data_IF_217346085882
#
_entry.id   IF_217346085882
#
_cell.length_a   1.000
_cell.length_b   1.000
_cell.length_c   1.000
_cell.angle_alpha   90.00
_cell.angle_beta   90.00
_cell.angle_gamma   90.00
#
_symmetry.space_group_name_H-M   'P 1'
#
loop_
_entity.id
_entity.type
_entity.pdbx_description
1 polymer ?
#
# COMPACT_ATOMS: atom_id res chain seq x y z
N UNK A 1 -20.19 20.64 -7.93
CA UNK A 1 -20.77 20.79 -9.31
C UNK A 1 -20.88 19.21 -8.99
N UNK A 2 -21.86 18.36 -9.16
CA UNK A 2 -22.08 16.98 -8.80
C UNK A 2 -21.96 16.84 -10.48
N UNK A 3 -21.57 15.80 -11.19
CA UNK A 3 -22.21 14.79 -12.45
C UNK A 3 -22.62 14.09 -11.40
N UNK A 4 -24.02 14.28 -11.92
CA UNK A 4 -25.40 13.51 -11.66
C UNK A 4 -25.58 12.34 -13.24
N UNK A 5 -24.58 11.27 -13.06
CA UNK A 5 -24.88 10.41 -14.21
C UNK A 5 -26.15 9.55 -14.47
N UNK A 6 -26.76 10.91 -15.03
CA UNK A 6 -27.99 9.81 -15.16
C UNK A 6 -27.99 8.65 -15.62
N UNK A 7 -29.06 7.54 -15.34
CA UNK A 7 -29.25 6.28 -15.80
C UNK A 7 -28.56 5.85 -18.03
N UNK A 8 -27.38 6.09 -17.88
CA UNK A 8 -26.94 5.69 -19.32
C UNK A 8 -27.54 4.20 -19.53
N UNK A 9 -28.12 3.46 -20.18
CA UNK A 9 -28.30 2.25 -20.14
C UNK A 9 -26.81 1.43 -20.13
N UNK A 10 -26.52 0.18 -19.39
CA UNK A 10 -25.64 -0.35 -19.52
C UNK A 10 -25.16 -0.95 -20.39
N UNK A 11 -26.27 -1.22 -21.55
CA UNK A 11 -25.77 -1.61 -22.82
C UNK A 11 -25.00 -0.83 -23.55
N UNK A 12 -24.89 0.52 -23.48
CA UNK A 12 -24.12 1.75 -24.19
C UNK A 12 -22.67 1.65 -24.03
N UNK A 13 -22.79 1.53 -22.45
CA UNK A 13 -21.15 1.67 -22.14
C UNK A 13 -20.16 0.45 -22.20
N UNK A 14 -21.12 -1.09 -22.37
CA UNK A 14 -20.29 -1.94 -22.98
C UNK A 14 -19.69 -2.26 -24.60
N UNK A 15 -20.24 -1.10 -25.19
CA UNK A 15 -19.51 -0.84 -26.29
C UNK A 15 -19.04 0.31 -27.03
N UNK A 16 -18.93 0.71 -25.95
CA UNK A 16 -17.68 1.91 -26.06
C UNK A 16 -15.90 1.11 -25.94
N UNK A 17 -15.06 1.50 -27.36
CA UNK A 17 -13.83 1.36 -27.34
C UNK A 17 -13.12 1.63 -26.13
N UNK A 18 -12.16 -0.31 -25.58
CA UNK A 18 -11.26 0.42 -24.71
C UNK A 18 -10.62 1.47 -24.29
N UNK A 19 -9.85 2.28 -24.99
CA UNK A 19 -9.18 3.48 -24.93
C UNK A 19 -10.11 4.36 -23.98
N UNK A 20 -11.39 4.56 -24.86
CA UNK A 20 -12.65 5.77 -24.24
C UNK A 20 -12.94 5.09 -22.85
N UNK A 21 -12.81 4.16 -22.71
CA UNK A 21 -13.93 3.44 -20.88
C UNK A 21 -12.50 3.84 -20.37
N UNK A 22 -10.88 3.48 -20.87
CA UNK A 22 -10.18 4.07 -19.96
C UNK A 22 -9.69 5.49 -19.30
N UNK A 23 -9.88 6.11 -20.80
CA UNK A 23 -9.96 7.45 -20.49
C UNK A 23 -10.89 8.04 -19.65
N UNK A 24 -11.94 7.51 -19.43
CA UNK A 24 -13.51 8.34 -18.53
C UNK A 24 -12.90 7.66 -17.47
N UNK A 25 -13.15 6.42 -17.21
CA UNK A 25 -12.28 5.68 -15.74
C UNK A 25 -11.17 6.04 -15.20
N UNK A 26 -10.20 7.11 -15.91
CA UNK A 26 -9.21 8.00 -15.53
C UNK A 26 -9.42 9.22 -14.49
N UNK A 27 -10.89 9.59 -14.67
CA UNK A 27 -10.95 10.88 -14.40
C UNK A 27 -11.65 10.64 -12.71
N UNK A 28 -12.45 9.21 -13.12
CA UNK A 28 -12.91 8.65 -11.29
C UNK A 28 -12.03 9.01 -10.23
N UNK A 29 -12.95 9.54 -9.32
CA UNK A 29 -12.33 8.93 -8.13
C UNK A 29 -12.40 7.41 -7.66
N UNK A 30 -11.07 7.66 -6.54
CA UNK A 30 -10.92 6.02 -6.13
C UNK A 30 -12.28 5.39 -5.59
N UNK A 31 -12.94 6.20 -4.98
CA UNK A 31 -14.15 5.21 -4.53
C UNK A 31 -15.15 4.76 -6.17
N UNK A 32 -15.32 6.06 -6.53
CA UNK A 32 -16.14 5.86 -7.83
C UNK A 32 -15.12 4.93 -8.58
N UNK A 33 -14.31 4.87 -9.25
CA UNK A 33 -13.45 3.70 -9.65
C UNK A 33 -13.22 2.24 -9.00
N UNK A 34 -13.33 2.38 -7.74
CA UNK A 34 -14.34 0.29 -7.19
C UNK A 34 -15.10 0.74 -7.18
N UNK A 35 -16.46 1.36 -7.27
CA UNK A 35 -17.70 1.18 -7.61
C UNK A 35 -17.64 0.68 -9.04
N UNK A 36 -17.21 1.06 -9.89
CA UNK A 36 -17.17 1.09 -11.68
C UNK A 36 -16.36 -0.04 -11.54
N UNK A 37 -15.43 -0.48 -11.07
CA UNK A 37 -14.51 -2.21 -11.35
C UNK A 37 -15.31 -3.24 -10.72
N UNK A 38 -16.74 -2.77 -9.47
CA UNK A 38 -17.94 -4.04 -9.48
C UNK A 38 -18.97 -3.86 -10.31
N UNK A 39 -19.18 -3.34 -11.64
CA UNK A 39 -20.04 -3.45 -12.30
C UNK A 39 -19.96 -4.55 -13.31
N UNK A 40 -18.58 -4.89 -14.45
CA UNK A 40 -18.69 -5.64 -14.96
C UNK A 40 -16.93 -6.18 -15.14
N UNK A 41 -16.71 -7.23 -15.90
CA UNK A 41 -15.68 -7.90 -15.94
C UNK A 41 -14.54 -6.67 -16.81
N UNK A 42 -15.49 -6.37 -18.13
CA UNK A 42 -14.70 -5.72 -19.10
C UNK A 42 -14.45 -4.17 -18.34
N UNK A 43 -15.18 -3.52 -17.44
CA UNK A 43 -15.11 -2.39 -16.60
C UNK A 43 -13.80 -2.46 -15.83
N UNK A 44 -13.63 -3.61 -15.25
CA UNK A 44 -12.95 -4.00 -14.36
C UNK A 44 -11.34 -3.95 -15.34
N UNK A 45 -11.52 -4.61 -16.25
CA UNK A 45 -10.15 -4.40 -17.14
C UNK A 45 -9.72 -3.06 -17.30
N UNK A 46 -10.55 -2.10 -17.89
CA UNK A 46 -10.18 -0.92 -18.03
C UNK A 46 -9.61 -0.38 -17.26
N UNK A 47 -10.24 -0.60 -15.86
CA UNK A 47 -9.67 0.23 -14.83
C UNK A 47 -8.89 -0.10 -14.56
N UNK A 48 -8.31 -1.01 -14.49
CA UNK A 48 -6.99 -1.64 -14.66
C UNK A 48 -5.56 -1.21 -15.22
N UNK A 49 -6.26 -1.04 -16.94
CA UNK A 49 -5.88 -0.45 -17.78
C UNK A 49 -4.93 1.05 -17.87
N UNK A 50 -5.83 1.73 -16.55
CA UNK A 50 -5.60 3.35 -16.26
C UNK A 50 -4.19 3.63 -16.44
N UNK A 51 -3.93 4.50 -16.92
CA UNK A 51 -2.59 5.29 -16.65
C UNK A 51 -2.50 5.71 -15.14
N UNK A 52 -1.19 5.35 -14.30
CA UNK A 52 -1.14 6.04 -12.93
C UNK A 52 -0.93 7.42 -13.16
N UNK A 53 -0.36 8.49 -14.17
CA UNK A 53 0.05 9.69 -14.23
C UNK A 53 -0.97 10.68 -14.79
N UNK A 54 -2.44 9.81 -14.33
CA UNK A 54 -3.57 10.57 -15.48
C UNK A 54 -4.31 11.05 -13.76
N UNK A 55 -4.39 11.96 -13.24
CA UNK A 55 -4.66 12.48 -12.49
C UNK A 55 -4.62 13.67 -11.85
N UNK A 56 -5.17 15.00 -12.81
CA UNK A 56 -5.09 16.00 -11.93
C UNK A 56 -6.26 16.40 -11.06
N UNK A 57 -6.57 15.21 -10.59
CA UNK A 57 -7.38 15.27 -8.93
C UNK A 57 -6.05 15.45 -7.68
N UNK A 58 -6.40 16.20 -6.95
CA UNK A 58 -5.69 16.21 -5.65
C UNK A 58 -5.52 15.14 -4.70
N UNK A 59 -4.59 14.58 -4.09
CA UNK A 59 -4.18 13.94 -3.20
C UNK A 59 -4.69 13.44 -2.27
N UNK A 60 -5.45 12.17 -2.38
CA UNK A 60 -6.25 11.49 -1.28
C UNK A 60 -6.05 11.66 0.17
N UNK A 61 -5.78 11.98 1.18
CA UNK A 61 -5.49 11.67 2.57
C UNK A 61 -5.90 10.56 3.08
N UNK A 62 -5.32 9.72 3.71
CA UNK A 62 -6.02 8.65 4.57
C UNK A 62 -5.27 8.90 5.87
N UNK A 63 -6.23 8.57 6.90
CA UNK A 63 -5.75 8.62 8.10
C UNK A 63 -6.36 7.10 8.97
N UNK A 64 -5.78 6.54 9.66
CA UNK A 64 -5.71 5.53 10.41
C UNK A 64 -5.85 5.47 11.88
N UNK A 65 -7.12 4.86 12.69
CA UNK A 65 -6.82 4.94 14.04
C UNK A 65 -5.80 3.89 14.35
N UNK A 66 -4.73 4.50 15.88
CA UNK A 66 -3.96 3.59 16.40
C UNK A 66 -4.27 3.00 17.61
N UNK A 67 -5.66 2.72 17.41
CA UNK A 67 -6.03 2.02 18.14
C UNK A 67 -6.94 0.50 18.37
N UNK A 68 -5.78 -0.52 19.24
CA UNK A 68 -6.05 -1.47 18.69
C UNK A 68 -8.08 -2.35 18.66
N UNK A 69 -8.72 -1.54 19.35
CA UNK A 69 -9.83 -2.05 18.97
C UNK A 69 -10.97 -1.56 18.03
N UNK A 70 -10.87 -0.94 17.14
CA UNK A 70 -11.47 -0.38 16.15
C UNK A 70 -10.48 -0.08 14.61
N UNK A 71 -11.02 -1.16 13.83
CA UNK A 71 -10.17 -0.82 12.77
C UNK A 71 -10.98 -0.24 11.65
N UNK A 72 -10.33 1.45 11.77
CA UNK A 72 -11.75 1.83 10.67
C UNK A 72 -10.03 2.90 9.94
N UNK A 73 -10.20 2.92 8.64
CA UNK A 73 -9.63 4.10 8.18
C UNK A 73 -10.22 4.93 7.11
N UNK A 74 -9.92 6.16 7.67
CA UNK A 74 -10.87 7.18 7.15
C UNK A 74 -10.22 8.00 5.43
N UNK A 75 -10.71 8.25 5.25
CA UNK A 75 -10.40 8.68 3.46
C UNK A 75 -10.91 10.46 3.21
N UNK A 76 -10.31 11.17 2.88
CA UNK A 76 -10.56 12.68 2.51
C UNK A 76 -10.63 12.61 1.31
N UNK A 77 -11.64 13.16 0.43
CA UNK A 77 -11.59 13.34 -1.14
C UNK A 77 -10.90 14.90 -0.66
N UNK A 78 -10.12 15.12 -1.12
CA UNK A 78 -9.51 16.60 -1.10
C UNK A 78 -10.30 17.42 -2.38
N UNK A 79 -10.98 16.87 -3.57
CA UNK A 79 -12.01 17.39 -4.71
C UNK A 79 -13.14 17.66 -4.03
N UNK A 80 -13.75 17.32 -3.04
CA UNK A 80 -15.12 17.19 -2.72
C UNK A 80 -15.45 17.42 -1.35
N UNK A 81 -14.15 17.72 -0.59
CA UNK A 81 -14.35 18.02 0.49
C UNK A 81 -14.84 17.06 1.99
N UNK A 82 -14.99 16.21 1.51
CA UNK A 82 -15.71 14.95 2.28
C UNK A 82 -14.55 14.07 2.61
N UNK A 83 -15.01 13.23 3.85
CA UNK A 83 -14.40 12.32 4.56
C UNK A 83 -15.37 11.17 4.50
N UNK A 84 -14.73 9.48 4.20
CA UNK A 84 -15.41 8.40 4.01
C UNK A 84 -14.60 7.61 5.47
N UNK A 85 -15.53 7.24 5.99
CA UNK A 85 -15.01 5.95 6.54
C UNK A 85 -15.18 4.47 5.88
N UNK A 86 -13.64 3.63 6.11
CA UNK A 86 -13.89 2.48 5.33
C UNK A 86 -13.48 1.13 6.68
N UNK A 87 -14.40 0.42 6.30
CA UNK A 87 -13.73 -0.57 7.48
C UNK A 87 -12.86 -1.51 7.07
N UNK A 88 -12.32 -1.71 7.98
CA UNK A 88 -10.94 -2.54 7.95
C UNK A 88 -11.07 -3.78 8.50
N UNK A 89 -12.58 -4.19 8.73
CA UNK A 89 -12.84 -5.85 9.38
C UNK A 89 -12.31 -7.35 8.47
N UNK A 90 -11.87 -6.82 7.62
CA UNK A 90 -11.39 -7.70 6.57
C UNK A 90 -9.76 -8.18 6.60
N UNK A 91 -9.33 -7.15 7.56
CA UNK A 91 -7.48 -7.67 8.20
C UNK A 91 -7.27 -8.14 9.40
N UNK A 92 -6.56 -9.48 9.66
CA UNK A 92 -6.19 -9.95 10.08
C UNK A 92 -5.77 -9.33 11.40
N UNK A 93 -5.60 -8.00 11.24
CA UNK A 93 -5.30 -7.60 12.54
C UNK A 93 -5.00 -5.82 12.73
N UNK A 94 -4.63 -4.98 13.46
CA UNK A 94 -4.28 -3.82 13.65
C UNK A 94 -2.94 -3.43 12.41
N UNK A 95 -2.98 -2.39 11.69
CA UNK A 95 -2.21 -2.15 11.34
C UNK A 95 -1.94 -0.89 11.17
N UNK A 96 -0.40 -0.26 11.06
CA UNK A 96 0.22 1.03 10.34
C UNK A 96 0.49 1.13 9.15
N UNK A 97 -0.03 1.88 8.25
CA UNK A 97 0.58 3.05 7.46
C UNK A 97 1.63 3.53 7.18
N UNK A 98 2.84 2.83 6.15
CA UNK A 98 4.17 3.67 6.19
C UNK A 98 4.20 4.16 5.45
N UNK A 99 3.74 3.83 4.03
CA UNK A 99 4.03 4.74 2.84
C UNK A 99 2.67 3.84 1.59
N UNK A 100 2.85 4.91 0.73
CA UNK A 100 1.41 5.13 -0.65
C UNK A 100 2.65 4.42 -2.22
N UNK A 101 1.96 3.35 -2.58
CA UNK A 101 2.56 2.79 -3.78
C UNK A 101 1.18 2.93 -4.47
N UNK A 102 1.13 3.41 -5.52
CA UNK A 102 0.22 3.65 -7.01
C UNK A 102 -1.44 3.04 -6.17
N UNK A 103 -1.70 4.12 -5.22
CA UNK A 103 -3.29 3.88 -4.86
C UNK A 103 -3.07 3.00 -3.97
N UNK A 104 -2.27 1.80 -3.44
CA UNK A 104 -2.22 1.04 -2.22
C UNK A 104 -1.46 1.85 -1.30
N UNK A 105 -1.53 0.88 0.04
CA UNK A 105 -1.13 1.38 1.26
C UNK A 105 0.09 0.18 1.37
N UNK A 106 1.28 0.50 1.64
CA UNK A 106 2.64 -0.24 2.55
C UNK A 106 2.04 -0.02 3.83
N UNK A 107 1.93 -1.28 4.42
CA UNK A 107 1.90 -0.73 5.88
C UNK A 107 2.55 -2.05 6.73
N UNK A 108 2.89 -2.01 8.15
CA UNK A 108 3.22 -2.82 8.85
C UNK A 108 1.82 -3.52 9.79
N UNK A 109 2.45 -5.08 9.53
CA UNK A 109 1.30 -5.13 11.16
C UNK A 109 1.51 -4.87 12.34
N UNK A 110 0.83 -4.19 13.30
CA UNK A 110 0.96 -3.86 14.49
C UNK A 110 0.60 -4.88 15.77
N UNK A 111 0.14 -6.34 15.60
CA UNK A 111 -0.16 -6.89 16.43
C UNK A 111 1.18 -7.85 16.30
N UNK A 112 1.92 -7.57 15.87
CA UNK A 112 3.67 -8.54 15.89
C UNK A 112 4.98 -7.24 16.43
N UNK A 113 5.31 -7.78 17.16
CA UNK A 113 6.63 -7.00 17.74
C UNK A 113 7.30 -7.27 16.75
N UNK A 114 7.28 -8.45 15.67
CA UNK A 114 8.22 -8.03 14.22
C UNK A 114 7.77 -7.56 13.49
N UNK A 115 8.75 -6.85 12.49
CA UNK A 115 8.04 -6.33 11.16
C UNK A 115 7.83 -7.01 10.43
N UNK A 116 6.74 -6.94 9.86
CA UNK A 116 5.21 -7.98 9.08
C UNK A 116 5.20 -6.84 7.96
N UNK A 117 5.52 -7.07 6.85
CA UNK A 117 5.12 -5.65 5.82
C UNK A 117 3.19 -6.32 5.23
N UNK A 118 3.08 -5.48 4.88
CA UNK A 118 1.50 -5.38 3.91
C UNK A 118 0.86 -4.54 2.98
N UNK A 119 0.70 -5.33 2.13
CA UNK A 119 0.17 -3.82 0.49
C UNK A 119 -1.76 -4.30 0.81
N UNK A 120 -1.74 -2.82 1.25
CA UNK A 120 -4.01 -2.90 1.46
C UNK A 120 -4.07 -1.55 0.49
N UNK A 121 -4.97 -2.08 0.05
CA UNK A 121 -6.02 -1.76 -0.74
C UNK A 121 -7.17 -1.12 0.26
N UNK A 122 -7.59 -0.42 0.22
CA UNK A 122 -8.77 -0.30 1.74
C UNK A 122 -10.35 0.25 0.60
N UNK A 123 -9.90 0.17 -0.72
CA UNK A 123 -11.27 0.69 -1.28
C UNK A 123 -11.91 -0.82 -1.95
N UNK A 124 -10.81 -1.47 -2.06
CA UNK A 124 -11.30 -2.92 -2.98
C UNK A 124 -11.16 -3.79 -1.52
N UNK A 125 -10.67 -3.89 -0.58
CA UNK A 125 -10.76 -4.58 0.47
C UNK A 125 -9.42 -5.53 0.10
N UNK A 126 -8.82 -5.47 -0.21
CA UNK A 126 -7.55 -6.09 -0.57
C UNK A 126 -6.52 -5.84 0.46
N UNK A 127 -5.77 -6.93 0.64
CA UNK A 127 -5.06 -7.37 1.78
C UNK A 127 -4.35 -8.44 1.42
N UNK A 128 -2.39 -7.98 1.45
CA UNK A 128 -1.55 -9.52 1.30
C UNK A 128 -0.35 -9.10 1.51
N UNK A 129 0.00 -10.13 2.85
CA UNK A 129 1.09 -10.19 3.35
C UNK A 129 2.10 -10.21 2.50
N UNK A 130 3.76 -9.56 3.02
CA UNK A 130 5.14 -9.77 2.57
C UNK A 130 5.68 -10.89 3.42
N UNK A 131 6.89 -11.34 1.94
CA UNK A 131 7.90 -12.64 3.46
C UNK A 131 8.07 -11.54 4.64
N UNK A 132 8.75 -11.91 5.78
CA UNK A 132 9.05 -11.86 7.34
C UNK A 132 10.74 -11.47 6.48
N UNK A 133 11.57 -10.38 7.13
CA UNK A 133 12.86 -10.12 7.42
C UNK A 133 13.40 -11.37 7.85
N UNK A 134 14.84 -12.21 7.53
CA UNK A 134 15.52 -12.78 8.18
C UNK A 134 15.50 -12.40 9.22
N UNK A 135 16.22 -11.41 9.77
CA UNK A 135 16.30 -10.68 10.87
C UNK A 135 14.99 -10.31 11.85
N UNK A 136 14.84 -11.09 12.38
CA UNK A 136 13.56 -9.43 13.49
C UNK A 136 14.28 -8.83 14.31
N UNK A 137 13.51 -7.42 14.06
CA UNK A 137 13.76 -6.26 14.32
C UNK A 137 12.55 -5.59 14.87
N UNK A 138 12.75 -4.76 16.34
CA UNK A 138 11.77 -4.03 17.05
C UNK A 138 12.11 -2.59 16.63
N UNK A 139 11.36 -1.76 16.13
CA UNK A 139 11.29 -0.39 16.34
C UNK A 139 12.30 0.40 14.75
N UNK A 140 12.45 -0.77 13.74
CA UNK A 140 13.83 0.00 13.19
C UNK A 140 12.99 1.26 12.02
N UNK A 141 14.01 1.80 11.96
CA UNK A 141 14.50 2.89 10.63
C UNK A 141 13.90 1.75 9.68
N UNK A 142 12.80 2.54 8.70
CA UNK A 142 12.45 2.19 7.22
C UNK A 142 12.22 2.95 6.46
N UNK A 143 13.30 2.90 5.30
CA UNK A 143 13.04 3.95 3.79
C UNK A 143 12.39 2.86 2.55
N UNK A 144 11.63 3.60 1.87
CA UNK A 144 11.03 3.19 0.57
C UNK A 144 11.33 3.79 -0.57
N UNK A 145 12.20 2.84 -1.73
CA UNK A 145 12.57 3.65 -2.50
C UNK A 145 11.51 2.67 -3.93
N UNK A 146 10.49 3.99 -4.96
CA UNK A 146 9.90 3.41 -5.72
C UNK A 146 10.76 3.33 -6.93
N UNK A 147 10.84 2.31 -8.22
CA UNK A 147 11.40 1.93 -8.74
C UNK A 147 10.46 1.70 -10.19
N UNK A 148 10.34 2.98 -10.85
CA UNK A 148 9.34 3.19 -11.48
C UNK A 148 7.87 2.05 -12.12
N UNK A 149 7.72 1.85 -12.97
CA UNK A 149 6.70 0.92 -13.46
C UNK A 149 7.52 -0.54 -13.81
N UNK A 150 7.72 -1.55 -12.75
CA UNK A 150 8.22 -2.52 -13.29
C UNK A 150 8.08 -3.14 -15.33
N UNK A 151 8.83 -4.17 -15.29
CA UNK A 151 9.05 -4.60 -16.16
C UNK A 151 7.62 -5.57 -16.64
N UNK A 152 6.25 -4.60 -17.26
CA UNK A 152 5.13 -5.59 -17.01
C UNK A 152 3.83 -4.79 -16.66
N UNK A 153 3.04 -5.55 -17.22
CA UNK A 153 1.65 -4.95 -16.40
C UNK A 153 1.39 -4.71 -14.94
N UNK A 154 2.26 -4.99 -14.10
CA UNK A 154 2.09 -5.34 -12.78
C UNK A 154 2.56 -3.97 -12.37
N UNK A 155 2.06 -4.10 -10.72
CA UNK A 155 1.93 -2.75 -9.97
C UNK A 155 3.42 -2.59 -9.65
N UNK A 156 3.69 -1.17 -9.38
CA UNK A 156 5.04 -0.36 -9.07
C UNK A 156 6.00 -1.17 -8.47
N UNK A 157 7.24 -1.45 -8.96
CA UNK A 157 8.40 -1.65 -8.72
C UNK A 157 8.65 -1.01 -7.24
N UNK A 158 9.13 -1.70 -6.07
CA UNK A 158 9.74 -0.94 -4.90
C UNK A 158 10.90 -1.37 -4.33
N UNK A 159 11.65 -1.16 -3.47
CA UNK A 159 12.38 -1.88 -2.42
C UNK A 159 12.01 -0.88 -1.17
N UNK A 160 11.88 -1.87 0.00
CA UNK A 160 11.76 -0.68 1.22
C UNK A 160 13.68 -1.91 1.98
N UNK A 161 14.01 -0.21 2.57
CA UNK A 161 15.51 -0.77 3.62
C UNK A 161 14.93 -0.96 5.01
N UNK A 162 15.57 -1.39 5.81
CA UNK A 162 15.26 -1.67 6.45
C UNK A 162 16.88 -1.47 7.51
N UNK A 163 17.16 -0.31 8.16
CA UNK A 163 18.05 -0.64 9.19
C UNK A 163 18.15 -0.01 10.72
N UNK A 164 18.91 -0.61 11.52
CA UNK A 164 19.00 -0.42 12.98
C UNK A 164 18.00 -1.35 13.64
N UNK A 165 17.54 -1.03 15.28
CA UNK A 165 16.39 -1.34 15.33
C UNK A 165 16.82 -2.54 16.36
N UNK A 166 16.24 -3.05 17.50
CA UNK A 166 16.45 -3.96 18.95
C UNK A 166 16.42 -5.30 18.51
N UNK A 167 17.49 -6.44 18.16
CA UNK A 167 16.75 -7.34 17.88
C UNK A 167 15.63 -7.95 19.00
N UNK A 168 14.70 -9.36 18.46
CA UNK A 168 13.94 -9.52 19.73
C UNK A 168 14.40 -11.01 19.79
N UNK A 169 15.56 -11.20 21.18
CA UNK A 169 15.51 -12.02 21.79
C UNK A 169 14.03 -12.86 22.43
N UNK A 170 14.61 -13.97 22.83
CA UNK A 170 14.15 -15.09 23.57
C UNK A 170 14.19 -14.22 25.15
N UNK A 171 12.90 -14.75 25.59
CA UNK A 171 12.83 -13.94 27.29
C UNK A 171 13.98 -14.56 28.31
N UNK A 172 14.55 -13.54 28.69
CA UNK A 172 15.46 -13.33 29.39
C UNK A 172 17.09 -12.64 29.05
N UNK A 173 17.42 -12.63 27.95
CA UNK A 173 18.67 -12.16 27.36
C UNK A 173 18.48 -10.29 27.06
N UNK A 174 19.10 -9.26 27.70
CA UNK A 174 19.59 -8.23 26.92
C UNK A 174 18.92 -7.71 25.40
N UNK A 175 18.37 -7.01 25.06
CA UNK A 175 17.93 -6.53 23.70
C UNK A 175 19.69 -6.06 23.43
N UNK A 176 19.77 -6.54 21.90
CA UNK A 176 21.02 -5.66 21.11
C UNK A 176 20.66 -5.07 20.31
N UNK A 177 21.60 -3.78 20.16
CA UNK A 177 21.17 -2.95 18.69
C UNK A 177 21.76 -3.81 17.66
N UNK A 178 20.46 -4.18 16.42
CA UNK A 178 21.17 -4.62 15.76
C UNK A 178 21.64 -3.90 14.04
N UNK A 179 22.95 -3.96 13.96
CA UNK A 179 24.51 -3.49 13.54
C UNK A 179 23.92 -3.55 11.64
N UNK A 180 23.23 -4.66 11.27
CA UNK A 180 22.84 -4.66 9.86
C UNK A 180 21.48 -3.65 9.11
N UNK A 181 21.43 -3.31 7.92
CA UNK A 181 20.42 -3.20 7.43
C UNK A 181 19.95 -4.43 6.08
N UNK A 182 18.61 -4.61 5.86
CA UNK A 182 17.92 -5.33 5.19
C UNK A 182 17.68 -4.96 4.22
N UNK A 183 17.26 -5.48 2.75
CA UNK A 183 16.49 -4.76 1.19
C UNK A 183 15.19 -6.14 1.29
N UNK A 184 13.92 -5.74 1.19
CA UNK A 184 13.17 -6.36 0.53
C UNK A 184 12.63 -5.63 -0.82
N UNK A 185 12.89 -6.73 -2.07
CA UNK A 185 12.55 -6.67 -3.02
C UNK A 185 11.41 -6.87 -3.85
N UNK A 186 10.75 -5.80 -4.53
CA UNK A 186 9.08 -6.26 -4.54
C UNK A 186 8.87 -7.22 -5.84
N UNK A 187 10.20 -7.52 -6.67
CA UNK A 187 10.19 -8.25 -8.00
C UNK A 187 10.19 -9.26 -7.59
N UNK A 188 11.30 -9.60 -6.66
CA UNK A 188 11.85 -10.85 -6.36
C UNK A 188 10.73 -11.73 -5.46
N UNK A 189 10.37 -10.79 -4.69
CA UNK A 189 9.40 -11.12 -3.53
C UNK A 189 10.43 -11.57 -2.12
N UNK A 190 11.57 -11.13 -1.90
CA UNK A 190 12.47 -11.90 -0.95
C UNK A 190 13.16 -10.51 -0.04
N UNK A 191 13.61 -10.66 0.81
CA UNK A 191 13.96 -10.03 1.91
C UNK A 191 16.09 -10.60 1.59
N UNK A 192 17.27 -9.45 1.31
CA UNK A 192 18.48 -9.97 1.27
C UNK A 192 18.99 -8.97 2.67
N UNK A 193 19.92 -9.63 3.20
CA UNK A 193 20.77 -8.99 3.98
C UNK A 193 21.73 -8.18 3.24
N UNK A 194 22.04 -6.82 3.80
CA UNK A 194 22.85 -5.99 2.87
C UNK A 194 23.84 -5.94 3.34
N UNK A 195 24.28 -5.69 4.51
CA UNK A 195 25.51 -6.10 5.45
C UNK A 195 25.78 -4.82 6.54
N UNK A 196 26.44 -4.63 7.01
CA UNK A 196 26.50 -3.85 8.55
C UNK A 196 25.75 -2.01 7.61
N UNK A 197 25.51 -1.54 8.54
CA UNK A 197 24.89 0.01 8.38
C UNK A 197 26.30 0.63 8.57
N UNK A 198 26.14 1.29 7.16
CA UNK A 198 27.40 2.37 6.86
C UNK A 198 27.84 3.17 8.15
N UNK A 199 29.05 3.54 8.74
CA UNK A 199 29.45 4.46 9.50
C UNK A 199 29.33 3.88 11.22
N UNK A 200 28.83 3.03 11.07
CA UNK A 200 28.79 2.41 12.49
C UNK A 200 29.82 1.47 12.81
N UNK A 201 30.75 2.22 12.90
CA UNK A 201 32.40 1.24 13.44
C UNK A 201 31.69 0.33 14.43
N UNK A 202 32.27 -0.43 14.81
CA UNK A 202 32.31 -1.50 15.70
C UNK A 202 34.01 -0.77 16.56
N UNK A 203 33.76 0.19 17.60
CA UNK A 203 34.58 0.57 18.16
C UNK A 203 34.64 -0.45 19.61
N UNK A 204 35.33 -1.79 19.39
CA UNK A 204 35.40 -2.89 20.63
C UNK A 204 36.09 -3.92 20.14
N UNK A 205 37.60 -3.68 19.90
CA UNK A 205 38.01 -4.88 20.74
C UNK A 205 39.52 -4.04 21.49
#
# INVERSE_FOLDING_TARGET
SGLRLYLISTKMWNHLPLDILTYILSFLSPHSLARARAVSNHWRTCAGARPSSCNGQPPWFAASRNNGSNMSCYVHNSSGGDWYGLPLNFLPGPIRPIHTLDGLVLCRSSGSMDLQLALLNPFTRQYSQRPKPSISRRNPAIGIVTLGPGLGPKATHFRVYVAGGMTTMALGSASTHEPTWDMYDSDSNTWQVMGPIPGIQHNGL
#
